data_IF_058289481279
#
_entry.id   IF_058289481279
#
_cell.length_a   1.000
_cell.length_b   1.000
_cell.length_c   1.000
_cell.angle_alpha   90.00
_cell.angle_beta   90.00
_cell.angle_gamma   90.00
#
_symmetry.space_group_name_H-M   'P 1'
#
loop_
_entity.id
_entity.type
_entity.pdbx_description
1 polymer ?
#
# COMPACT_ATOMS: atom_id res chain seq x y z
N UNK A 1 -0.65 -6.42 -23.75
CA UNK A 1 -0.72 -5.41 -22.47
C UNK A 1 0.41 -4.90 -21.61
N UNK A 2 0.64 -3.97 -21.18
CA UNK A 2 1.57 -3.38 -20.20
C UNK A 2 1.36 -4.32 -18.64
N UNK A 3 1.99 -4.39 -17.96
CA UNK A 3 2.27 -4.95 -16.87
C UNK A 3 1.14 -4.04 -15.99
N UNK A 4 1.40 -2.85 -15.85
CA UNK A 4 0.05 -1.18 -15.20
C UNK A 4 -1.00 -2.08 -15.46
N UNK A 5 -1.63 -2.17 -17.01
CA UNK A 5 -2.52 -2.54 -17.11
C UNK A 5 -3.37 -3.56 -16.56
N UNK A 6 -2.14 -4.96 -16.82
CA UNK A 6 -3.08 -6.11 -16.51
C UNK A 6 -3.54 -6.26 -14.91
N UNK A 7 -2.47 -5.68 -14.35
CA UNK A 7 -2.82 -5.26 -12.43
C UNK A 7 -4.18 -4.64 -12.60
N UNK A 8 -4.15 -3.12 -13.23
CA UNK A 8 -5.22 -2.43 -13.42
C UNK A 8 -6.36 -2.83 -13.40
N UNK A 9 -6.75 -3.86 -14.34
CA UNK A 9 -7.74 -4.96 -14.54
C UNK A 9 -7.85 -5.81 -13.53
N UNK A 10 -6.93 -6.20 -13.16
CA UNK A 10 -7.02 -7.53 -12.05
C UNK A 10 -7.96 -6.93 -10.63
N UNK A 11 -7.33 -5.84 -10.38
CA UNK A 11 -7.62 -5.21 -9.47
C UNK A 11 -9.24 -4.37 -9.35
N UNK A 12 -9.79 -4.20 -10.42
CA UNK A 12 -10.90 -3.30 -10.92
C UNK A 12 -11.64 -4.69 -10.69
N UNK A 13 -11.34 -5.90 -11.39
CA UNK A 13 -12.78 -7.18 -11.15
C UNK A 13 -12.78 -7.44 -9.97
N UNK A 14 -11.50 -8.00 -9.17
CA UNK A 14 -11.71 -8.03 -7.80
C UNK A 14 -12.30 -6.95 -7.31
N UNK A 15 -12.78 -5.78 -7.44
CA UNK A 15 -13.89 -4.87 -6.87
C UNK A 15 -15.13 -5.56 -6.88
N UNK A 16 -15.60 -6.17 -7.70
CA UNK A 16 -16.67 -6.42 -8.60
C UNK A 16 -17.21 -4.85 -9.27
N UNK A 17 -16.19 -3.98 -9.68
CA UNK A 17 -16.93 -2.95 -10.56
C UNK A 17 -16.73 -2.63 -11.64
N UNK A 18 -17.33 -2.36 -12.54
CA UNK A 18 -16.80 -1.93 -14.02
C UNK A 18 -16.04 -0.80 -14.01
N UNK A 19 -16.15 -0.63 -15.51
CA UNK A 19 -14.95 0.52 -15.74
C UNK A 19 -15.64 1.76 -15.49
N UNK A 20 -16.85 1.86 -15.59
CA UNK A 20 -17.90 3.39 -16.04
C UNK A 20 -17.79 3.58 -14.22
N UNK A 21 -17.88 2.28 -13.08
CA UNK A 21 -18.45 2.84 -11.93
C UNK A 21 -17.01 3.41 -11.21
N UNK A 22 -15.87 2.17 -11.56
CA UNK A 22 -14.47 2.48 -11.14
C UNK A 22 -14.02 3.94 -11.84
N UNK A 23 -14.66 4.16 -12.18
CA UNK A 23 -13.78 5.83 -12.69
C UNK A 23 -14.70 6.80 -12.03
N UNK A 24 -15.98 6.63 -12.21
CA UNK A 24 -16.86 7.77 -11.13
C UNK A 24 -16.49 7.79 -9.87
N UNK A 25 -15.77 6.62 -8.95
CA UNK A 25 -15.08 6.32 -8.11
C UNK A 25 -13.93 6.93 -7.78
N UNK A 26 -13.14 6.91 -8.71
CA UNK A 26 -11.96 7.45 -8.65
C UNK A 26 -11.96 8.95 -8.93
N UNK A 27 -12.47 9.40 -9.62
CA UNK A 27 -12.81 10.66 -9.87
C UNK A 27 -11.86 10.67 -11.09
N UNK A 28 -11.87 10.07 -11.67
CA UNK A 28 -11.53 10.30 -13.01
C UNK A 28 -12.31 9.90 -14.62
N UNK A 29 -11.72 10.42 -15.81
CA UNK A 29 -12.85 10.27 -16.53
C UNK A 29 -12.94 8.69 -17.53
N UNK A 30 -14.33 8.39 -17.66
CA UNK A 30 -13.75 6.79 -17.94
C UNK A 30 -13.20 6.77 -19.63
N UNK A 31 -12.52 7.70 -20.56
CA UNK A 31 -12.53 8.08 -21.66
C UNK A 31 -10.64 7.71 -21.16
N UNK A 32 -10.29 8.31 -20.17
CA UNK A 32 -8.95 8.06 -19.58
C UNK A 32 -8.57 7.02 -19.18
N UNK A 33 -9.62 6.18 -18.39
CA UNK A 33 -9.76 4.69 -17.91
C UNK A 33 -9.29 3.92 -19.08
N UNK A 34 -10.06 4.29 -20.03
CA UNK A 34 -9.93 3.18 -21.53
C UNK A 34 -8.83 3.20 -22.45
N UNK A 35 -7.74 4.55 -21.83
CA UNK A 35 -6.99 4.67 -22.46
C UNK A 35 -5.59 3.79 -21.55
N UNK A 36 -5.50 3.67 -20.60
CA UNK A 36 -4.97 3.01 -19.19
C UNK A 36 -4.57 1.16 -19.31
N UNK A 37 -6.20 1.39 -19.94
CA UNK A 37 -6.51 -0.30 -19.91
C UNK A 37 -6.53 -0.84 -21.43
N UNK A 38 -6.88 -0.12 -22.44
CA UNK A 38 -6.61 -0.25 -23.93
C UNK A 38 -5.33 -0.64 -24.40
N UNK A 39 -5.68 -0.86 -25.99
CA UNK A 39 -4.25 -1.46 -26.56
C UNK A 39 -3.15 0.31 -26.79
N UNK A 40 -3.13 1.04 -26.29
CA UNK A 40 -2.74 2.03 -26.60
C UNK A 40 -1.86 2.30 -25.45
N UNK A 41 -1.88 1.75 -24.18
CA UNK A 41 -0.94 1.38 -23.16
C UNK A 41 -0.65 2.59 -22.45
N UNK A 42 -1.17 3.63 -22.30
CA UNK A 42 -1.04 4.85 -21.58
C UNK A 42 -0.69 5.10 -20.53
N UNK A 43 0.10 5.55 -20.15
CA UNK A 43 -0.11 5.31 -18.41
C UNK A 43 -0.19 6.99 -18.17
N UNK A 44 -0.99 6.88 -16.83
CA UNK A 44 -1.63 7.82 -16.36
C UNK A 44 -0.74 8.59 -15.29
N UNK A 45 -0.80 10.14 -15.55
CA UNK A 45 -0.09 11.43 -14.87
C UNK A 45 -0.04 10.87 -13.16
N UNK A 46 1.16 11.22 -12.62
CA UNK A 46 1.66 10.77 -10.79
C UNK A 46 -0.24 11.25 -10.44
N UNK A 47 -0.47 12.60 -10.43
CA UNK A 47 -1.87 12.50 -9.54
C UNK A 47 -2.98 11.76 -9.88
N UNK A 48 -3.16 11.13 -11.16
CA UNK A 48 -4.26 10.60 -11.51
C UNK A 48 -3.61 8.97 -10.90
N UNK A 49 -2.46 8.46 -10.91
CA UNK A 49 -2.26 7.14 -10.82
C UNK A 49 -2.46 7.30 -9.01
N UNK A 50 -2.29 7.91 -8.33
CA UNK A 50 -2.66 8.65 -7.00
C UNK A 50 -3.95 8.22 -6.56
N UNK A 51 -5.07 8.58 -7.59
CA UNK A 51 -6.16 8.92 -6.99
C UNK A 51 -6.67 7.39 -7.77
N UNK A 52 -6.32 6.44 -8.64
CA UNK A 52 -5.95 5.30 -8.89
C UNK A 52 -6.21 3.93 -7.88
N UNK A 53 -4.68 4.34 -7.58
CA UNK A 53 -4.43 3.23 -6.36
C UNK A 53 -4.89 3.72 -4.77
N UNK A 54 -5.45 5.03 -4.47
CA UNK A 54 -6.32 5.40 -3.34
C UNK A 54 -7.73 4.40 -3.62
N UNK A 55 -8.44 4.70 -4.55
CA UNK A 55 -9.75 3.90 -5.01
C UNK A 55 -9.42 2.59 -4.67
N UNK A 56 -8.06 1.56 -5.23
CA UNK A 56 -8.29 0.37 -5.41
C UNK A 56 -7.59 0.18 -3.87
N UNK A 57 -7.03 0.44 -3.54
CA UNK A 57 -6.68 -0.02 -1.53
C UNK A 57 -5.29 -0.48 -1.75
N UNK A 58 -4.97 -0.11 -3.12
CA UNK A 58 -2.94 -0.30 -3.22
C UNK A 58 -2.13 0.91 -3.05
N UNK A 59 -1.05 0.18 -3.84
CA UNK A 59 0.25 1.64 -4.29
C UNK A 59 0.40 1.68 -5.49
N UNK A 60 0.90 3.21 -5.62
CA UNK A 60 1.16 3.02 -7.25
C UNK A 60 2.47 2.26 -7.83
N UNK A 61 3.27 1.86 -6.80
CA UNK A 61 4.66 0.58 -7.19
C UNK A 61 3.78 -0.21 -7.28
N UNK A 62 3.00 -0.89 -6.22
CA UNK A 62 2.54 -2.51 -7.02
C UNK A 62 1.81 -2.19 -8.25
N UNK A 63 1.03 -1.53 -8.47
CA UNK A 63 0.15 -1.36 -10.08
C UNK A 63 1.98 -1.23 -11.24
N UNK A 64 2.78 -1.13 -10.29
CA UNK A 64 3.94 -0.58 -12.05
C UNK A 64 4.64 -1.63 -11.83
N UNK A 65 5.21 -1.99 -10.38
CA UNK A 65 6.22 -3.26 -10.33
C UNK A 65 5.55 -4.37 -10.35
N UNK A 66 4.65 -4.40 -9.24
CA UNK A 66 4.05 -5.63 -8.88
C UNK A 66 4.87 -5.66 -7.68
N UNK A 67 5.68 -5.34 -6.77
CA UNK A 67 5.66 -5.31 -5.73
C UNK A 67 4.82 -4.83 -4.74
N UNK A 68 4.31 -6.18 -4.04
CA UNK A 68 3.25 -5.38 -2.72
C UNK A 68 4.83 -5.33 -1.40
N UNK A 69 4.58 -3.71 -1.27
CA UNK A 69 4.95 -3.86 0.38
C UNK A 69 3.74 -3.86 1.58
N UNK A 70 3.88 -4.61 1.71
CA UNK A 70 3.28 -4.99 3.41
C UNK A 70 3.57 -4.30 4.23
N UNK A 71 2.85 -3.16 4.33
CA UNK A 71 3.03 -2.38 5.69
C UNK A 71 2.28 -3.32 6.43
N UNK A 72 2.91 -4.10 7.25
CA UNK A 72 2.50 -4.25 8.81
C UNK A 72 2.02 -3.56 9.60
N UNK A 73 2.39 -2.10 9.31
CA UNK A 73 2.06 -0.82 10.06
C UNK A 73 1.06 0.21 9.09
N UNK A 74 0.08 0.87 9.32
CA UNK A 74 -0.24 1.89 8.72
C UNK A 74 0.20 3.15 8.97
N UNK A 75 -0.02 4.17 8.04
CA UNK A 75 0.55 5.54 7.96
C UNK A 75 0.12 6.26 9.44
N UNK A 76 -1.15 5.74 9.91
CA UNK A 76 -1.66 6.79 11.51
C UNK A 76 -0.39 6.00 12.56
N UNK A 77 -0.41 4.63 12.52
CA UNK A 77 0.25 4.05 13.75
C UNK A 77 1.94 4.36 13.40
N UNK A 78 2.34 4.67 12.31
CA UNK A 78 4.01 5.48 12.22
C UNK A 78 4.10 6.68 12.53
N UNK A 79 2.99 7.77 12.47
CA UNK A 79 3.20 8.63 12.75
C UNK A 79 2.73 9.11 14.39
N UNK A 80 2.13 8.09 14.64
CA UNK A 80 2.15 7.78 15.89
C UNK A 80 3.48 7.40 17.03
N UNK A 81 4.39 6.84 16.23
CA UNK A 81 5.41 6.36 17.13
C UNK A 81 6.58 7.05 15.91
N UNK A 82 6.49 8.22 15.70
CA UNK A 82 7.41 8.72 14.87
C UNK A 82 8.27 9.52 15.97
N UNK A 83 8.21 10.05 16.78
CA UNK A 83 9.14 10.83 17.35
C UNK A 83 9.90 9.13 18.34
N UNK A 84 9.40 8.42 18.58
CA UNK A 84 10.17 7.38 19.36
C UNK A 84 11.06 7.11 18.37
N UNK A 85 10.79 6.74 16.74
CA UNK A 85 11.84 6.18 15.57
C UNK A 85 12.99 7.38 15.96
N UNK A 86 12.84 9.05 15.42
CA UNK A 86 13.48 9.54 15.97
C UNK A 86 14.64 9.35 16.61
N UNK A 87 14.19 8.94 17.88
CA UNK A 87 14.76 9.13 19.29
C UNK A 87 15.67 7.82 18.30
N UNK A 88 14.96 6.58 18.44
CA UNK A 88 15.90 5.57 18.40
C UNK A 88 17.37 5.88 17.25
N UNK A 89 16.58 6.59 16.03
CA UNK A 89 18.08 6.27 15.47
C UNK A 89 19.13 7.15 15.59
N UNK A 90 19.08 8.21 16.57
CA UNK A 90 20.24 8.76 17.29
C UNK A 90 21.28 7.99 18.11
N UNK A 91 20.70 6.65 18.62
CA UNK A 91 21.37 5.79 20.08
C UNK A 91 22.10 4.93 18.65
N UNK A 92 23.50 4.97 19.14
CA UNK A 92 24.15 3.73 18.64
C UNK A 92 24.06 2.82 19.07
N UNK A 93 24.29 1.30 18.16
CA UNK A 93 23.86 0.34 17.69
C UNK A 93 23.69 -0.45 18.80
N UNK A 94 25.01 -0.19 19.93
CA UNK A 94 25.38 -0.28 21.21
C UNK A 94 24.29 -0.72 22.76
N UNK A 95 23.36 0.64 22.08
CA UNK A 95 22.50 0.78 22.97
C UNK A 95 20.70 0.31 22.14
N UNK A 96 20.65 0.93 20.96
CA UNK A 96 19.68 0.25 20.02
C UNK A 96 19.27 -0.96 20.00
N UNK A 97 20.39 -2.22 20.31
CA UNK A 97 19.94 -3.44 19.69
C UNK A 97 19.11 -4.05 20.92
N UNK A 98 19.87 -3.67 21.92
CA UNK A 98 19.31 -4.19 23.21
C UNK A 98 17.21 -3.56 23.63
N UNK A 99 17.38 -2.61 23.10
CA UNK A 99 16.31 -2.20 23.00
C UNK A 99 15.51 -2.44 21.62
N UNK A 100 16.14 -3.26 21.11
CA UNK A 100 15.06 -3.68 19.95
C UNK A 100 14.45 -5.13 20.16
N UNK A 101 15.66 -5.94 21.03
CA UNK A 101 15.39 -7.31 21.45
C UNK A 101 14.39 -7.14 22.52
N UNK A 102 14.13 -6.35 23.84
CA UNK A 102 13.22 -6.50 24.66
C UNK A 102 11.88 -5.85 23.58
N UNK A 103 11.71 -4.90 22.75
CA UNK A 103 10.47 -4.92 22.15
C UNK A 103 9.85 -6.14 21.40
N UNK A 104 10.76 -6.55 20.85
CA UNK A 104 10.16 -7.72 20.24
C UNK A 104 9.51 -8.88 21.04
N UNK A 105 10.71 -9.10 21.74
CA UNK A 105 10.22 -9.98 22.99
C UNK A 105 8.40 -10.20 23.51
N UNK A 106 8.16 -8.94 23.92
CA UNK A 106 7.05 -8.24 24.29
C UNK A 106 5.94 -8.37 23.26
N UNK A 107 6.59 -7.92 21.87
CA UNK A 107 5.45 -8.49 21.03
C UNK A 107 5.16 -9.55 20.79
N UNK A 108 6.08 -10.32 20.40
CA UNK A 108 5.92 -11.88 20.49
C UNK A 108 5.09 -12.63 21.52
N UNK A 109 5.31 -12.24 22.56
CA UNK A 109 4.13 -12.35 23.81
C UNK A 109 2.61 -12.13 23.29
N UNK A 110 2.90 -11.07 23.07
CA UNK A 110 1.20 -10.28 22.59
C UNK A 110 0.58 -11.21 21.59
N UNK A 111 1.48 -11.21 20.72
CA UNK A 111 0.92 -11.81 19.84
C UNK A 111 0.38 -13.48 19.88
N UNK A 112 1.12 -14.31 20.56
CA UNK A 112 0.95 -15.09 20.91
C UNK A 112 -0.61 -15.16 21.85
N UNK A 113 -0.32 -14.38 22.88
CA UNK A 113 -2.06 -14.38 23.58
C UNK A 113 -3.35 -14.09 22.55
N UNK A 114 -2.94 -12.91 21.03
CA UNK A 114 -3.82 -13.32 20.30
C UNK A 114 -4.17 -14.39 19.81
N UNK A 115 -3.18 -15.12 19.42
CA UNK A 115 -3.49 -16.75 18.89
C UNK A 115 -4.31 -17.73 19.52
N UNK A 116 -4.19 -17.26 21.24
CA UNK A 116 -4.70 -18.07 22.15
C UNK A 116 -6.45 -17.48 22.16
N UNK A 117 -6.41 -16.26 21.96
CA UNK A 117 -8.02 -15.95 22.12
C UNK A 117 -8.57 -16.45 20.57
N UNK A 118 -8.53 -17.25 19.46
CA UNK A 118 -9.16 -17.51 18.46
C UNK A 118 -9.73 -18.31 18.41
#
# INVERSE_FOLDING_TARGET
MSEFSKRLRSEIEYLGLNQKEFAAKAGIKKRALDAYLGAQQSMPPADTAVKIASTLGVSVEYLVTGKEYRQSVDISCYLQFRDILDDLAVLPDEIRDPIKTVIKAFADSERKKKQADV
#
